data_IF_056540644404
#
_entry.id   IF_056540644404
#
_cell.length_a   1.000
_cell.length_b   1.000
_cell.length_c   1.000
_cell.angle_alpha   90.00
_cell.angle_beta   90.00
_cell.angle_gamma   90.00
#
_symmetry.space_group_name_H-M   'P 1'
#
loop_
_entity.id
_entity.type
_entity.pdbx_description
1 polymer ?
#
# COMPACT_ATOMS: atom_id res chain seq x y z
N UNK A 1 -7.79 -1.75 -40.24
CA UNK A 1 -7.68 -1.10 -39.24
C UNK A 1 -6.06 -1.53 -38.78
N UNK A 2 -5.24 -0.97 -38.17
CA UNK A 2 -3.95 -0.52 -38.14
C UNK A 2 -4.07 -1.34 -36.94
N UNK A 3 -3.15 -2.52 -36.33
CA UNK A 3 -2.59 -3.52 -35.11
C UNK A 3 -1.63 -2.36 -34.57
N UNK A 4 -1.29 -1.46 -35.09
CA UNK A 4 -0.01 -0.72 -34.26
C UNK A 4 -0.85 0.35 -33.27
N UNK A 5 -1.97 0.50 -33.21
CA UNK A 5 -2.50 0.97 -31.85
C UNK A 5 -2.87 0.42 -30.59
N UNK A 6 -3.80 -0.84 -30.80
CA UNK A 6 -3.76 -1.52 -29.57
C UNK A 6 -2.44 -2.14 -29.24
N UNK A 7 -1.78 -2.85 -29.91
CA UNK A 7 -0.05 -3.06 -29.47
C UNK A 7 0.47 -2.16 -28.59
N UNK A 8 0.02 -0.47 -28.99
CA UNK A 8 1.02 0.40 -27.94
C UNK A 8 0.66 0.80 -26.75
N UNK A 9 -1.10 0.21 -26.94
CA UNK A 9 -1.72 0.47 -25.79
C UNK A 9 -1.55 -0.51 -24.62
N UNK A 10 -1.08 -1.73 -25.07
CA UNK A 10 -1.22 -3.15 -24.67
C UNK A 10 0.56 -2.69 -24.06
N UNK A 11 1.32 -2.45 -24.51
CA UNK A 11 2.57 -2.08 -23.70
C UNK A 11 2.59 -1.07 -23.19
N UNK A 12 2.08 0.20 -23.35
CA UNK A 12 1.95 1.40 -22.34
C UNK A 12 1.11 0.51 -20.90
N UNK A 13 -0.23 -0.10 -20.77
CA UNK A 13 -0.79 -0.58 -19.67
C UNK A 13 0.51 -1.68 -19.31
N UNK A 14 1.29 -2.59 -19.61
CA UNK A 14 2.05 -3.13 -19.30
C UNK A 14 2.76 -2.46 -18.60
N UNK A 15 4.09 -1.56 -19.03
CA UNK A 15 4.65 -0.81 -18.48
C UNK A 15 4.51 -0.13 -17.45
N UNK A 16 3.33 0.36 -17.26
CA UNK A 16 2.79 1.75 -16.33
C UNK A 16 2.49 0.64 -14.92
N UNK A 17 1.28 -0.94 -15.38
CA UNK A 17 1.27 -1.24 -14.47
C UNK A 17 2.32 -2.35 -13.89
N UNK A 18 3.12 -2.91 -14.39
CA UNK A 18 4.58 -2.97 -13.92
C UNK A 18 5.47 -2.62 -12.92
N UNK A 19 5.50 -1.03 -13.52
CA UNK A 19 5.72 0.46 -12.79
C UNK A 19 5.36 -0.01 -11.55
N UNK A 20 3.70 0.59 -11.46
CA UNK A 20 2.78 0.66 -10.13
C UNK A 20 3.08 -0.45 -9.42
N UNK A 21 3.07 -1.21 -9.60
CA UNK A 21 3.15 -2.92 -8.79
C UNK A 21 4.88 -2.76 -8.48
N UNK A 22 5.95 -2.56 -8.79
CA UNK A 22 7.06 -1.95 -8.27
C UNK A 22 6.89 -1.07 -6.67
N UNK A 23 6.62 0.10 -7.51
CA UNK A 23 6.72 0.92 -6.55
C UNK A 23 5.74 0.92 -5.27
N UNK A 24 4.31 0.78 -5.49
CA UNK A 24 3.73 -0.04 -4.12
C UNK A 24 4.03 -1.38 -3.31
N UNK A 25 4.50 -2.43 -3.81
CA UNK A 25 4.94 -3.11 -3.06
C UNK A 25 6.18 -2.92 -2.25
N UNK A 26 7.48 -2.46 -2.88
CA UNK A 26 8.32 -1.83 -2.23
C UNK A 26 8.50 -0.63 -1.08
N UNK A 27 7.49 0.31 -1.58
CA UNK A 27 7.14 1.19 -0.55
C UNK A 27 6.35 0.67 0.25
N UNK A 28 5.25 -0.48 0.36
CA UNK A 28 4.62 -1.44 1.42
C UNK A 28 5.50 -2.18 2.20
N UNK A 29 6.47 -2.84 1.55
CA UNK A 29 7.34 -3.72 2.39
C UNK A 29 8.30 -2.94 2.77
N UNK A 30 8.69 -1.51 2.65
CA UNK A 30 9.52 -0.66 3.41
C UNK A 30 8.42 -0.21 4.49
N UNK A 31 7.37 0.07 4.61
CA UNK A 31 6.87 0.63 5.66
C UNK A 31 6.65 -0.41 6.71
N UNK A 32 5.91 -1.96 6.23
CA UNK A 32 6.24 -2.82 7.39
C UNK A 32 7.20 -3.51 8.20
N UNK A 33 8.63 -3.30 7.13
CA UNK A 33 9.87 -3.50 7.49
C UNK A 33 9.94 -2.94 8.48
N UNK A 34 10.24 -1.70 8.74
CA UNK A 34 10.37 -0.51 9.17
C UNK A 34 9.40 -0.74 10.26
N UNK A 35 7.87 -0.77 10.44
CA UNK A 35 6.91 -0.89 11.62
C UNK A 35 7.26 -1.82 12.50
N UNK A 36 7.81 -3.06 12.49
CA UNK A 36 8.41 -4.44 12.62
C UNK A 36 9.89 -3.83 13.74
N UNK A 37 11.10 -3.04 12.58
CA UNK A 37 11.85 -2.74 13.62
C UNK A 37 11.69 -1.65 14.53
N UNK A 38 10.76 -0.88 14.38
CA UNK A 38 10.24 -0.23 15.39
C UNK A 38 9.31 -0.55 16.80
N UNK A 39 8.38 -1.82 16.41
CA UNK A 39 8.31 -2.53 17.56
C UNK A 39 9.33 -3.50 17.91
N UNK A 40 10.55 -4.09 17.43
CA UNK A 40 11.58 -4.54 17.91
C UNK A 40 12.49 -3.85 18.89
N UNK A 41 12.90 -2.66 18.51
CA UNK A 41 13.32 -1.51 19.85
C UNK A 41 12.39 -1.07 20.48
N UNK A 42 11.37 -0.81 20.66
CA UNK A 42 10.53 -0.44 21.48
C UNK A 42 10.56 -1.33 22.29
N UNK A 43 9.81 -2.66 22.48
CA UNK A 43 10.31 -3.97 23.16
C UNK A 43 11.43 -3.52 24.00
N UNK A 44 12.80 -3.98 22.94
CA UNK A 44 13.99 -4.28 23.45
C UNK A 44 14.33 -3.01 24.69
N UNK A 45 14.08 -1.75 24.38
CA UNK A 45 14.18 -0.30 24.84
C UNK A 45 13.22 -0.43 26.16
N UNK A 46 11.81 -1.25 26.23
CA UNK A 46 11.49 -1.68 27.49
C UNK A 46 11.60 -2.79 28.41
N UNK A 47 12.60 -3.66 27.70
CA UNK A 47 13.32 -4.97 28.65
C UNK A 47 14.20 -3.97 29.47
N UNK A 48 15.00 -3.05 28.99
CA UNK A 48 15.94 -2.49 29.60
C UNK A 48 15.60 -1.60 30.78
N UNK A 49 14.68 -0.70 30.50
CA UNK A 49 13.82 -0.04 31.74
C UNK A 49 13.07 -0.95 32.86
N UNK A 50 12.85 -1.92 32.85
CA UNK A 50 12.39 -2.86 33.46
C UNK A 50 10.50 -2.72 33.23
N UNK A 51 10.21 -2.37 31.91
CA UNK A 51 8.39 -1.96 31.80
C UNK A 51 7.77 -3.21 32.00
N UNK A 52 8.57 -4.43 31.30
CA UNK A 52 7.77 -4.68 31.35
C UNK A 52 7.51 -6.27 32.62
N UNK A 53 6.63 -6.93 33.16
CA UNK A 53 6.33 -7.95 34.20
C UNK A 53 6.96 -8.96 34.05
N UNK A 54 7.22 -9.90 32.22
CA UNK A 54 7.78 -10.61 32.09
C UNK A 54 8.71 -10.70 31.28
N UNK A 55 10.46 -10.65 31.59
CA UNK A 55 10.77 -10.13 30.36
C UNK A 55 11.34 -10.97 29.59
N UNK A 56 11.28 -12.34 29.68
CA UNK A 56 11.53 -13.49 28.92
C UNK A 56 10.19 -13.57 27.73
N UNK A 57 9.33 -13.43 27.82
CA UNK A 57 7.87 -13.39 26.84
C UNK A 57 8.39 -12.26 26.03
N UNK A 58 8.93 -10.77 26.52
CA UNK A 58 8.96 -9.78 26.14
C UNK A 58 10.05 -9.91 24.91
N UNK A 59 11.16 -10.68 25.35
CA UNK A 59 12.12 -10.87 24.22
C UNK A 59 11.91 -12.27 23.37
N UNK A 60 11.15 -12.83 23.54
CA UNK A 60 10.31 -14.07 22.91
C UNK A 60 9.22 -12.98 21.72
N UNK A 61 8.76 -12.39 21.83
CA UNK A 61 7.96 -11.37 21.46
C UNK A 61 8.79 -10.40 20.54
N UNK A 62 10.17 -9.82 20.70
CA UNK A 62 10.73 -9.04 20.24
C UNK A 62 11.42 -10.13 18.78
N UNK A 63 11.70 -11.16 19.38
CA UNK A 63 12.43 -12.20 18.15
C UNK A 63 11.07 -12.19 17.25
N UNK A 64 10.31 -12.26 17.39
CA UNK A 64 8.89 -12.52 16.32
C UNK A 64 9.11 -11.63 15.71
N UNK A 65 8.78 -10.24 16.15
CA UNK A 65 9.01 -9.11 15.47
C UNK A 65 10.37 -8.90 14.67
N UNK A 66 11.07 -9.24 15.10
CA UNK A 66 12.29 -9.22 13.83
C UNK A 66 12.58 -10.45 12.61
N UNK A 67 12.05 -11.54 12.85
CA UNK A 67 11.39 -12.25 12.37
C UNK A 67 10.51 -12.29 11.29
N UNK A 68 9.69 -11.96 11.44
CA UNK A 68 8.37 -10.95 10.77
C UNK A 68 8.70 -10.19 9.88
N UNK A 69 9.47 -9.03 10.71
CA UNK A 69 9.91 -7.82 9.62
C UNK A 69 10.79 -7.98 8.35
N UNK A 70 11.89 -9.59 9.04
CA UNK A 70 12.94 -10.14 7.67
C UNK A 70 11.69 -10.65 6.52
N UNK A 71 11.08 -11.66 6.79
CA UNK A 71 10.22 -11.99 6.06
C UNK A 71 8.78 -11.29 5.55
N UNK A 72 8.81 -9.91 5.81
CA UNK A 72 7.57 -9.04 5.58
C UNK A 72 7.95 -8.20 4.27
N UNK A 73 6.93 -9.12 3.57
CA UNK A 73 6.59 -8.84 2.36
C UNK A 73 5.08 -8.21 2.02
N UNK A 74 4.97 -6.69 1.95
CA UNK A 74 3.57 -6.01 1.78
C UNK A 74 3.67 -5.59 0.39
N UNK A 75 2.42 -5.03 0.27
CA UNK A 75 1.43 -4.57 -0.45
C UNK A 75 0.69 -5.34 -2.03
N UNK A 76 -0.14 -4.80 -2.70
CA UNK A 76 -0.95 -6.01 -3.52
C UNK A 76 -0.25 -6.90 -4.31
N UNK A 77 -0.74 -8.15 -5.10
CA UNK A 77 -0.49 -8.54 -6.44
C UNK A 77 -0.37 -7.86 -7.40
N UNK A 78 0.75 -8.59 -8.07
CA UNK A 78 0.75 -7.73 -9.46
C UNK A 78 -0.25 -8.26 -10.50
N UNK A 79 -0.80 -9.48 -10.39
CA UNK A 79 -2.39 -9.80 -10.62
C UNK A 79 -3.48 -9.02 -10.83
N UNK A 80 -3.48 -8.25 -9.64
CA UNK A 80 -4.51 -7.72 -9.07
C UNK A 80 -4.25 -5.77 -9.91
N UNK A 81 -2.63 -5.46 -9.68
CA UNK A 81 -2.67 -4.06 -9.92
C UNK A 81 -2.78 -4.30 -11.88
N UNK A 82 -2.11 -5.27 -12.68
CA UNK A 82 -2.86 -4.90 -13.96
C UNK A 82 -4.82 -5.41 -14.07
N UNK A 83 -4.85 -6.51 -13.30
CA UNK A 83 -6.67 -6.15 -13.63
C UNK A 83 -7.74 -4.59 -13.26
N UNK A 84 -6.88 -3.83 -12.19
CA UNK A 84 -7.20 -2.76 -11.99
C UNK A 84 -6.45 -1.86 -13.26
N UNK A 85 -5.40 -1.68 -13.39
CA UNK A 85 -4.97 -1.07 -14.81
C UNK A 85 -5.95 -1.38 -16.17
N UNK A 86 -6.06 -2.15 -16.27
CA UNK A 86 -7.09 -2.95 -17.81
C UNK A 86 -8.26 -2.67 -17.46
N UNK A 87 -9.30 -3.03 -16.26
CA UNK A 87 -10.37 -2.66 -15.83
C UNK A 87 -10.79 -0.93 -16.27
N UNK A 88 -9.99 -0.49 -15.35
CA UNK A 88 -9.88 1.08 -15.33
C UNK A 88 -9.89 1.83 -16.79
N UNK A 89 -9.35 1.17 -17.63
CA UNK A 89 -8.69 1.88 -18.86
C UNK A 89 -9.54 1.15 -19.73
N UNK A 90 -10.07 -0.02 -19.51
CA UNK A 90 -11.33 -0.44 -20.54
C UNK A 90 -12.55 0.38 -20.44
N UNK A 91 -12.92 0.69 -19.05
CA UNK A 91 -14.30 1.45 -18.76
C UNK A 91 -14.36 2.98 -19.58
N UNK A 92 -13.14 3.22 -19.69
CA UNK A 92 -13.10 4.58 -19.74
C UNK A 92 -13.48 4.42 -21.08
N UNK A 93 -12.79 3.54 -22.20
CA UNK A 93 -12.74 3.59 -23.40
C UNK A 93 -14.25 2.96 -23.82
N UNK A 94 -14.82 2.18 -23.13
CA UNK A 94 -16.61 1.57 -23.25
C UNK A 94 -16.72 2.80 -23.15
N UNK A 95 -17.16 3.98 -22.14
CA UNK A 95 -17.64 4.68 -22.06
C UNK A 95 -17.30 6.14 -22.88
N UNK A 96 -16.19 6.24 -23.62
CA UNK A 96 -15.59 7.15 -24.26
C UNK A 96 -16.63 6.65 -26.05
N UNK A 97 -16.82 5.81 -26.18
CA UNK A 97 -17.37 4.55 -27.47
C UNK A 97 -18.83 4.76 -27.62
N UNK A 98 -19.40 4.71 -26.02
CA UNK A 98 -20.96 4.79 -25.40
C UNK A 98 -21.68 5.98 -26.33
N UNK A 99 -22.82 5.85 -27.05
CA UNK A 99 -23.52 7.05 -27.62
C UNK A 99 -24.75 7.73 -26.42
N UNK A 100 -24.23 7.59 -25.28
CA UNK A 100 -24.71 7.59 -24.24
C UNK A 100 -24.65 9.77 -23.89
N UNK A 101 -25.28 10.17 -23.44
CA UNK A 101 -25.54 11.33 -23.02
C UNK A 101 -24.44 12.11 -21.82
N UNK A 102 -23.67 12.75 -21.43
CA UNK A 102 -22.63 12.87 -20.92
C UNK A 102 -23.16 12.95 -19.67
N UNK A 103 -24.13 13.28 -18.64
CA UNK A 103 -24.58 12.83 -17.47
C UNK A 103 -24.63 11.39 -17.29
N UNK A 104 -24.90 10.71 -18.06
CA UNK A 104 -25.56 9.47 -18.12
C UNK A 104 -24.06 8.70 -17.78
N UNK A 105 -23.11 8.97 -18.86
CA UNK A 105 -21.88 8.41 -19.07
C UNK A 105 -21.06 8.73 -17.83
N UNK A 106 -21.22 10.05 -16.89
CA UNK A 106 -20.37 10.67 -16.05
C UNK A 106 -21.15 9.39 -14.48
N UNK A 107 -22.29 9.30 -14.34
CA UNK A 107 -23.15 8.73 -13.91
C UNK A 107 -22.63 6.96 -13.47
N UNK A 108 -23.06 6.84 -15.00
CA UNK A 108 -22.32 4.77 -15.06
C UNK A 108 -20.86 4.88 -14.62
N UNK A 109 -19.82 5.62 -15.07
CA UNK A 109 -18.53 5.62 -14.96
C UNK A 109 -18.30 5.93 -13.14
N UNK A 110 -19.15 6.66 -12.89
CA UNK A 110 -18.93 6.51 -11.68
C UNK A 110 -19.47 5.37 -10.42
N UNK A 111 -20.98 4.93 -10.73
CA UNK A 111 -21.16 3.73 -10.32
C UNK A 111 -20.14 2.60 -10.96
N UNK A 112 -19.79 2.05 -11.58
CA UNK A 112 -18.87 1.09 -12.41
C UNK A 112 -17.12 1.20 -11.30
N UNK A 113 -17.56 2.25 -10.92
CA UNK A 113 -15.62 3.30 -10.08
C UNK A 113 -16.44 2.42 -8.54
N UNK A 114 -17.12 2.95 -8.28
CA UNK A 114 -17.12 2.64 -6.83
C UNK A 114 -17.69 0.81 -6.45
N UNK A 115 -18.16 0.33 -7.44
CA UNK A 115 -18.11 -1.24 -7.38
C UNK A 115 -16.95 -1.75 -7.28
N UNK A 116 -16.28 -1.76 -8.75
CA UNK A 116 -15.04 -2.07 -9.05
C UNK A 116 -13.65 -2.01 -8.03
N UNK A 117 -13.65 -0.53 -7.58
CA UNK A 117 -12.57 0.13 -6.61
C UNK A 117 -13.41 -0.85 -5.26
N UNK A 118 -14.41 -1.10 -4.77
CA UNK A 118 -14.67 -1.74 -3.74
C UNK A 118 -14.43 -3.09 -3.54
N UNK A 119 -14.40 -3.83 -4.92
CA UNK A 119 -13.94 -5.16 -4.99
C UNK A 119 -12.46 -5.13 -4.85
N UNK A 120 -11.89 -4.57 -5.84
CA UNK A 120 -10.59 -4.68 -5.93
C UNK A 120 -9.71 -4.17 -4.28
N UNK A 121 -10.21 -3.68 -3.59
CA UNK A 121 -9.68 -3.27 -2.40
C UNK A 121 -10.08 -4.33 -1.08
N UNK A 122 -11.36 -5.13 -1.70
CA UNK A 122 -11.77 -6.51 -0.71
C UNK A 122 -10.29 -7.57 -1.38
N UNK A 123 -10.40 -7.40 -2.40
CA UNK A 123 -8.98 -8.32 -2.91
C UNK A 123 -7.80 -8.01 -2.02
N UNK A 124 -7.29 -7.11 -2.01
CA UNK A 124 -6.44 -6.35 -1.96
C UNK A 124 -6.17 -7.27 -0.39
N UNK A 125 -7.21 -6.91 0.61
CA UNK A 125 -7.10 -6.83 1.91
C UNK A 125 -7.55 -8.45 2.16
N UNK A 126 -7.41 -9.52 1.25
CA UNK A 126 -8.18 -10.61 1.45
C UNK A 126 -6.68 -11.38 1.19
N UNK A 127 -5.86 -11.05 0.13
CA UNK A 127 -4.63 -11.93 -0.15
C UNK A 127 -3.65 -11.51 0.89
N UNK A 128 -3.76 -10.24 2.14
CA UNK A 128 -3.11 -9.89 3.40
C UNK A 128 -3.68 -10.93 4.49
N UNK A 129 -4.38 -11.82 4.05
CA UNK A 129 -4.82 -12.79 5.21
C UNK A 129 -5.92 -12.23 6.41
N UNK A 130 -6.64 -11.25 5.89
CA UNK A 130 -7.29 -10.64 7.33
C UNK A 130 -8.54 -11.20 6.78
N UNK A 131 -8.99 -11.69 5.65
CA UNK A 131 -10.40 -11.96 5.30
C UNK A 131 -9.94 -13.62 5.57
N UNK A 132 -10.12 -14.14 6.53
CA UNK A 132 -10.67 -15.43 7.17
C UNK A 132 -12.53 -15.45 6.23
N UNK A 133 -13.06 -14.77 6.44
CA UNK A 133 -14.27 -14.59 5.76
C UNK A 133 -14.53 -14.16 4.67
N UNK A 134 -15.79 -13.98 4.12
CA UNK A 134 -15.47 -13.55 2.62
C UNK A 134 -15.64 -12.17 2.17
N UNK A 135 -15.51 -11.90 1.10
CA UNK A 135 -15.24 -10.77 0.86
C UNK A 135 -16.69 -9.30 0.80
N UNK A 136 -17.71 -10.15 1.33
CA UNK A 136 -18.96 -9.50 1.60
C UNK A 136 -19.44 -9.79 2.67
N UNK A 137 -18.88 -10.15 4.18
CA UNK A 137 -18.60 -9.39 5.22
C UNK A 137 -18.38 -8.49 5.53
N UNK A 138 -19.78 -7.85 6.28
CA UNK A 138 -19.40 -6.03 6.78
C UNK A 138 -18.26 -5.36 7.28
N UNK A 139 -17.22 -6.74 7.54
CA UNK A 139 -16.11 -6.19 8.40
C UNK A 139 -15.04 -5.27 8.11
N UNK A 140 -14.81 -5.10 6.55
CA UNK A 140 -14.49 -3.90 6.48
C UNK A 140 -14.26 -2.65 6.41
N UNK A 141 -15.84 -2.27 6.44
CA UNK A 141 -16.29 -0.69 6.48
C UNK A 141 -16.70 -0.60 8.33
N UNK A 142 -17.15 -1.90 8.77
CA UNK A 142 -17.30 -1.70 10.21
C UNK A 142 -15.09 -1.71 11.24
N UNK A 143 -14.17 -2.21 10.42
CA UNK A 143 -13.25 -2.15 10.78
C UNK A 143 -12.34 -0.69 10.87
N UNK A 144 -12.57 -0.19 10.34
CA UNK A 144 -12.30 1.40 9.41
C UNK A 144 -13.00 2.67 9.77
N UNK A 145 -14.07 2.05 10.57
CA UNK A 145 -14.87 3.02 11.59
C UNK A 145 -15.06 3.28 13.43
N UNK A 146 -14.43 1.66 13.44
CA UNK A 146 -14.23 1.30 14.81
C UNK A 146 -12.45 1.27 15.50
N UNK A 147 -11.45 0.81 14.34
CA UNK A 147 -10.28 0.35 14.75
C UNK A 147 -9.20 1.34 14.11
N UNK A 148 -10.11 1.79 12.27
CA UNK A 148 -9.00 2.62 11.62
C UNK A 148 -8.39 3.71 12.85
N UNK A 149 -9.43 4.41 13.16
CA UNK A 149 -8.56 5.75 13.76
C UNK A 149 -7.13 5.77 14.60
N UNK A 150 -6.99 4.54 15.16
CA UNK A 150 -5.80 4.08 15.57
C UNK A 150 -4.97 3.48 15.11
N UNK A 151 -4.62 3.13 13.91
CA UNK A 151 -4.62 2.21 12.89
C UNK A 151 -3.77 3.50 11.90
N UNK A 152 -4.29 4.74 11.70
CA UNK A 152 -3.81 5.46 11.21
C UNK A 152 -2.66 6.45 12.24
N UNK A 153 -2.78 5.86 13.57
CA UNK A 153 -1.88 7.03 14.57
C UNK A 153 -0.45 6.54 14.64
N UNK A 154 -0.36 4.76 14.15
CA UNK A 154 0.82 4.74 14.43
C UNK A 154 1.89 4.34 15.21
N UNK A 155 0.93 4.27 16.41
CA UNK A 155 1.67 4.06 17.51
C UNK A 155 0.79 2.66 17.66
N UNK A 156 2.18 1.96 17.33
CA UNK A 156 1.74 -0.01 17.60
C UNK A 156 1.98 0.11 19.69
N UNK A 157 0.98 -0.45 20.03
CA UNK A 157 1.36 -0.92 21.25
C UNK A 157 2.39 -1.84 21.64
N UNK A 158 3.49 -1.85 22.57
CA UNK A 158 4.25 -2.67 22.57
C UNK A 158 4.01 -3.64 23.39
N UNK A 159 2.91 -3.51 24.50
CA UNK A 159 2.88 -3.81 25.56
C UNK A 159 1.61 -5.09 25.26
N UNK A 160 0.78 -4.44 24.51
CA UNK A 160 -0.14 -4.89 23.48
C UNK A 160 0.09 -6.32 22.69
N UNK A 161 1.45 -5.86 22.10
CA UNK A 161 1.74 -6.90 20.98
C UNK A 161 2.50 -8.02 21.98
N UNK A 162 3.29 -7.68 23.00
CA UNK A 162 3.82 -8.63 24.17
C UNK A 162 2.75 -9.19 24.61
N UNK A 163 2.06 -8.74 25.04
CA UNK A 163 0.55 -9.72 25.39
C UNK A 163 0.42 -11.23 24.46
N UNK A 164 -0.02 -10.41 23.20
CA UNK A 164 -0.32 -11.08 22.21
C UNK A 164 0.48 -11.38 21.07
N UNK A 165 1.39 -11.77 20.64
CA UNK A 165 2.07 -11.45 19.43
C UNK A 165 1.93 -12.14 18.25
N UNK A 166 1.02 -10.96 17.64
CA UNK A 166 0.57 -11.23 16.77
C UNK A 166 1.00 -10.45 15.57
N UNK A 167 1.70 -10.56 14.34
CA UNK A 167 2.27 -9.91 13.65
C UNK A 167 1.37 -9.14 12.49
N UNK A 168 -0.18 -9.79 12.72
CA UNK A 168 -1.00 -9.37 11.51
C UNK A 168 -1.45 -7.30 11.91
N UNK A 169 -1.23 -7.54 13.12
CA UNK A 169 -1.74 -5.80 14.08
C UNK A 169 -0.70 -5.12 13.58
N UNK A 170 0.84 -5.36 13.28
CA UNK A 170 1.74 -4.47 12.68
C UNK A 170 1.55 -4.14 10.97
N UNK A 171 0.89 -5.10 10.53
CA UNK A 171 0.92 -4.46 9.07
C UNK A 171 -0.24 -3.49 8.74
N UNK A 172 -0.82 -2.72 9.88
CA UNK A 172 -1.78 -1.86 9.63
C UNK A 172 -1.35 -0.25 8.68
N UNK A 173 -0.15 0.00 8.62
CA UNK A 173 0.63 0.83 8.16
C UNK A 173 0.52 0.79 6.47
N UNK A 174 1.31 -0.54 6.08
CA UNK A 174 1.11 -1.06 4.68
C UNK A 174 -0.25 -1.17 3.86
N UNK A 175 -1.53 -1.19 5.00
CA UNK A 175 -2.41 -1.20 4.41
C UNK A 175 -3.15 0.24 3.68
N UNK A 176 -2.79 0.63 4.63
CA UNK A 176 -3.01 2.06 4.41
C UNK A 176 -2.59 2.81 2.79
N UNK A 177 -1.41 2.65 2.59
CA UNK A 177 -0.82 2.61 0.95
C UNK A 177 -1.20 1.72 0.38
N UNK A 178 -1.24 0.70 0.26
CA UNK A 178 -2.20 -0.18 -0.57
C UNK A 178 -3.25 0.19 -0.79
N UNK A 179 -4.37 0.71 -0.46
CA UNK A 179 -5.84 1.65 -0.21
C UNK A 179 -5.87 2.68 -0.76
N UNK A 180 -4.71 3.27 -0.77
CA UNK A 180 -4.10 4.69 -1.84
C UNK A 180 -3.88 4.16 -2.69
N UNK A 181 -2.61 3.19 -2.78
CA UNK A 181 -1.97 2.93 -4.08
C UNK A 181 -3.13 2.28 -5.10
N UNK A 182 -3.69 1.32 -4.94
CA UNK A 182 -5.15 1.23 -5.55
C UNK A 182 -6.04 2.11 -6.49
N UNK A 183 -6.74 3.07 -5.56
CA UNK A 183 -7.20 4.64 -5.82
C UNK A 183 -6.86 4.99 -6.81
N UNK A 184 -5.00 5.35 -6.12
CA UNK A 184 -4.35 6.18 -7.49
C UNK A 184 -4.33 5.31 -8.80
N UNK A 185 -3.93 4.21 -8.95
CA UNK A 185 -4.04 3.73 -10.01
C UNK A 185 -5.05 3.52 -10.66
N UNK A 186 -6.08 2.97 -10.25
CA UNK A 186 -7.17 3.60 -10.86
C UNK A 186 -8.00 4.64 -11.48
N UNK A 187 -7.77 5.81 -10.95
CA UNK A 187 -7.41 7.30 -11.43
C UNK A 187 -6.52 7.04 -12.27
N UNK A 188 -5.76 7.14 -12.14
CA UNK A 188 -4.31 6.91 -13.15
C UNK A 188 -4.85 6.11 -14.76
N UNK A 189 -5.31 5.05 -14.64
CA UNK A 189 -5.47 4.67 -15.48
C UNK A 189 -6.76 5.30 -16.54
N UNK A 190 -7.96 5.85 -15.76
CA UNK A 190 -9.21 6.54 -16.14
C UNK A 190 -8.92 7.13 -17.06
N UNK A 191 -7.90 7.87 -16.49
CA UNK A 191 -7.25 9.44 -17.32
C UNK A 191 -6.95 8.95 -18.30
N UNK A 192 -5.76 7.68 -18.04
CA UNK A 192 -5.89 7.39 -19.40
C UNK A 192 -6.22 6.68 -20.45
N UNK A 193 -7.41 5.86 -20.20
CA UNK A 193 -8.20 5.69 -21.48
C UNK A 193 -9.31 6.69 -22.04
N UNK A 194 -8.78 8.19 -21.61
CA UNK A 194 -9.57 9.50 -22.59
C UNK A 194 -9.18 9.74 -23.80
N UNK A 195 -7.83 9.30 -23.62
CA UNK A 195 -7.30 9.88 -24.88
C UNK A 195 -6.88 8.35 -25.95
N UNK A 196 -6.49 8.92 -27.18
CA UNK A 196 -5.33 7.71 -27.77
C UNK A 196 -3.62 7.48 -27.01
N UNK A 197 -3.84 6.85 -26.95
CA UNK A 197 -2.43 6.72 -26.21
C UNK A 197 -1.01 6.81 -27.63
N UNK A 198 -0.26 8.12 -27.70
CA UNK A 198 0.91 7.99 -28.44
C UNK A 198 2.09 7.92 -28.19
N UNK A 199 3.00 7.02 -28.59
CA UNK A 199 4.38 6.76 -28.51
C UNK A 199 5.06 7.41 -27.45
N UNK A 200 4.50 8.63 -27.65
CA UNK A 200 5.51 10.21 -27.04
C UNK A 200 5.08 10.42 -25.35
N UNK A 201 3.61 10.12 -25.55
CA UNK A 201 3.07 9.93 -24.12
C UNK A 201 3.43 8.80 -23.19
N UNK A 202 3.80 7.45 -23.82
CA UNK A 202 4.08 6.40 -23.24
C UNK A 202 5.52 6.58 -23.17
N UNK A 203 6.43 7.30 -23.44
CA UNK A 203 8.14 7.19 -23.51
C UNK A 203 7.86 8.10 -22.14
N UNK A 204 7.16 9.80 -22.23
CA UNK A 204 7.14 10.53 -21.14
C UNK A 204 6.64 9.66 -19.37
N UNK A 205 5.37 8.99 -19.98
CA UNK A 205 5.23 8.36 -18.38
C UNK A 205 5.99 7.46 -18.09
N UNK A 206 6.97 6.47 -18.82
CA UNK A 206 8.17 5.69 -18.38
C UNK A 206 9.03 6.48 -17.85
N UNK A 207 9.79 7.19 -18.19
CA UNK A 207 10.61 8.46 -17.62
C UNK A 207 10.41 8.86 -16.13
N UNK A 208 9.17 9.71 -16.29
CA UNK A 208 8.43 10.12 -14.60
C UNK A 208 8.68 9.13 -13.72
N UNK A 209 7.99 8.00 -14.08
CA UNK A 209 7.62 6.55 -13.34
C UNK A 209 8.98 6.50 -12.83
N UNK A 210 10.01 5.97 -13.77
CA UNK A 210 11.31 5.78 -13.78
C UNK A 210 11.99 6.22 -12.60
N UNK A 211 12.02 7.58 -12.81
CA UNK A 211 12.35 8.69 -11.76
C UNK A 211 11.78 8.91 -9.95
N UNK A 212 10.98 8.95 -10.07
CA UNK A 212 9.42 8.44 -9.16
C UNK A 212 10.01 6.69 -8.24
N UNK A 213 10.34 5.83 -9.01
CA UNK A 213 10.44 4.36 -8.69
C UNK A 213 12.20 4.52 -7.87
N UNK A 214 13.00 5.37 -8.74
CA UNK A 214 14.51 5.89 -8.24
C UNK A 214 14.35 6.52 -6.96
N UNK A 215 13.81 7.67 -6.71
CA UNK A 215 13.88 8.49 -6.08
C UNK A 215 13.17 7.54 -4.18
N UNK A 216 11.98 6.81 -4.84
CA UNK A 216 11.38 5.86 -3.66
C UNK A 216 12.51 5.22 -3.45
N UNK A 217 12.87 4.48 -4.12
CA UNK A 217 13.92 3.35 -3.37
C UNK A 217 15.54 4.56 -2.86
N UNK A 218 15.67 5.13 -3.15
CA UNK A 218 16.78 6.04 -2.17
C UNK A 218 16.39 6.27 -1.50
N UNK A 219 15.13 7.36 -1.17
CA UNK A 219 14.34 7.46 -0.17
C UNK A 219 14.07 6.38 1.26
N UNK A 220 14.19 5.00 0.73
CA UNK A 220 14.03 4.06 1.73
C UNK A 220 15.02 3.33 1.84
N UNK A 221 16.69 3.94 1.39
CA UNK A 221 17.33 3.13 1.33
C UNK A 221 18.51 4.11 2.30
N UNK A 222 18.10 5.24 3.19
CA UNK A 222 18.61 6.10 3.81
C UNK A 222 18.36 5.47 4.92
N UNK A 223 19.53 5.30 6.46
CA UNK A 223 19.21 5.02 7.15
C UNK A 223 18.78 6.07 7.91
N UNK A 224 17.47 6.31 8.39
CA UNK A 224 16.98 7.80 9.48
C UNK A 224 18.59 8.03 10.45
N UNK A 225 19.56 8.61 10.36
CA UNK A 225 20.69 8.84 10.82
C UNK A 225 19.92 9.29 11.76
N UNK A 226 20.21 8.96 13.53
CA UNK A 226 19.99 8.41 14.59
C UNK A 226 19.94 10.18 14.94
N UNK A 227 18.75 10.96 14.98
CA UNK A 227 18.40 12.50 15.39
C UNK A 227 19.42 12.08 16.71
N UNK A 228 20.25 12.23 16.96
CA UNK A 228 21.44 12.47 18.20
C UNK A 228 20.71 13.04 18.74
N UNK A 229 20.33 12.58 20.10
CA UNK A 229 19.84 12.85 21.36
C UNK A 229 21.22 14.04 22.34
N UNK A 230 21.68 15.02 21.48
CA UNK A 230 22.41 15.19 22.78
C UNK A 230 21.79 15.90 23.70
N UNK A 231 21.06 15.85 24.22
CA UNK A 231 20.50 15.89 25.61
C UNK A 231 21.69 16.51 26.54
N UNK A 232 22.57 17.29 26.60
CA UNK A 232 23.17 17.51 27.59
C UNK A 232 22.56 18.57 28.80
N UNK A 233 22.48 17.37 29.61
CA UNK A 233 21.56 17.75 30.81
C UNK A 233 23.05 17.84 31.90
N UNK A 234 23.14 19.21 31.93
CA UNK A 234 24.56 19.36 32.57
C UNK A 234 23.55 19.38 34.20
N UNK A 235 24.46 18.40 34.82
CA UNK A 235 24.08 18.34 36.25
C UNK A 235 24.78 19.45 36.90
N UNK A 236 24.74 20.40 37.44
CA UNK A 236 25.34 21.72 38.35
C UNK A 236 25.67 21.46 39.68
N UNK A 237 26.64 20.33 40.21
CA UNK A 237 26.63 21.12 42.10
C UNK A 237 25.75 21.04 42.53
#
# INVERSE_FOLDING_TARGET
MSWRGPLAAFFFLAAEALLWFVVLRSFATALERNAFRDVSREILFGIADGDFLQPDRANDARLIAEQAGESAIGGPSLLLIVAIAVGAYALMRVLAMSKLPASSRAAAGLLVSIVALGFALQLALADAGLLGGAPWDDGILADLRGEGASTFSGAIDPQGFVADPNPERVRGASRAVTVGGIVLIWLRFLFAGRSPVNFERSLRSFGVGFAVAVAAAAAAGRPRGGGGGGGGGGVSR
#
